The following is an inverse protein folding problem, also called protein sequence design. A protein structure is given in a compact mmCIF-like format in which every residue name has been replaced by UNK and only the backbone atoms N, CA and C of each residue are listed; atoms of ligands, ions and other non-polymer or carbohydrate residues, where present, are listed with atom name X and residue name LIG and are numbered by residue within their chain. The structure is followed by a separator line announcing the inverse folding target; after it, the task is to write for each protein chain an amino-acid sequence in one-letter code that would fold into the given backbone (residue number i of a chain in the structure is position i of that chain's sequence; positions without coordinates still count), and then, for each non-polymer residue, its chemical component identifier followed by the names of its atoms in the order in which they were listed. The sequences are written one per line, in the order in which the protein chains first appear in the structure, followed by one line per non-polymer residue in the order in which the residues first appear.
data_IF_913428496415
#
_entry.id   IF_913428496415
#
_cell.length_a   1.000
_cell.length_b   1.000
_cell.length_c   1.000
_cell.angle_alpha   90.00
_cell.angle_beta   90.00
_cell.angle_gamma   90.00
#
_symmetry.space_group_name_H-M   'P 1'
#
loop_
_entity.id
_entity.type
_entity.pdbx_description
1 polymer ?
#
# COMPACT_ATOMS: atom_id res chain seq x y z
N UNK A 1 -17.07 7.31 -3.97
CA UNK A 1 -15.86 7.35 -4.90
C UNK A 1 -16.70 6.55 -6.49
N UNK A 2 -15.81 6.89 -7.56
CA UNK A 2 -16.17 6.41 -8.74
C UNK A 2 -15.13 5.49 -9.05
N UNK A 3 -15.37 4.22 -9.26
CA UNK A 3 -14.18 2.93 -9.29
C UNK A 3 -14.21 2.04 -10.69
N UNK A 4 -15.35 2.46 -11.51
CA UNK A 4 -15.46 1.97 -13.07
C UNK A 4 -13.92 1.82 -13.66
N UNK A 5 -13.11 3.39 -13.92
CA UNK A 5 -12.18 3.06 -14.53
C UNK A 5 -11.04 2.37 -13.81
N UNK A 6 -10.58 2.47 -12.76
CA UNK A 6 -9.82 1.39 -11.88
C UNK A 6 -9.78 0.06 -12.45
N UNK A 7 -11.25 -0.26 -11.86
CA UNK A 7 -11.85 -1.81 -12.44
C UNK A 7 -11.47 -2.00 -14.12
N UNK A 8 -11.41 -0.95 -14.61
CA UNK A 8 -11.60 -1.47 -16.07
C UNK A 8 -10.07 -1.50 -16.73
N UNK A 9 -9.31 -1.00 -16.01
CA UNK A 9 -7.88 -0.77 -16.57
C UNK A 9 -7.11 -2.15 -15.58
N UNK A 10 -7.87 -2.38 -14.59
CA UNK A 10 -7.05 -4.06 -14.41
C UNK A 10 -7.59 -5.20 -14.66
N UNK A 11 -9.07 -4.74 -15.19
CA UNK A 11 -9.61 -5.68 -15.82
C UNK A 11 -8.42 -5.92 -17.68
N UNK A 12 -8.19 -4.90 -17.90
CA UNK A 12 -7.69 -4.69 -19.36
C UNK A 12 -5.64 -5.03 -18.84
N UNK A 13 -5.66 -5.39 -17.41
CA UNK A 13 -4.32 -5.57 -17.58
C UNK A 13 -3.24 -4.84 -17.32
N UNK A 14 -4.10 -3.24 -18.18
CA UNK A 14 -3.38 -1.92 -17.88
C UNK A 14 -2.74 -1.80 -16.51
N UNK A 15 -1.92 -2.38 -15.96
CA UNK A 15 -1.12 -1.97 -14.81
C UNK A 15 -0.58 -0.79 -14.50
N UNK A 16 0.49 -0.15 -15.17
CA UNK A 16 1.01 1.29 -14.81
C UNK A 16 -0.39 2.28 -14.86
N UNK A 17 -1.33 2.10 -15.66
CA UNK A 17 -2.40 2.72 -16.28
C UNK A 17 -3.26 2.69 -14.65
N UNK A 18 -3.71 1.43 -14.09
CA UNK A 18 -3.83 1.22 -13.12
C UNK A 18 -3.40 1.79 -12.02
N UNK A 19 -2.38 1.71 -12.28
CA UNK A 19 -1.41 2.36 -10.66
C UNK A 19 -1.24 4.18 -10.61
N UNK A 20 -1.43 4.41 -11.82
CA UNK A 20 -1.70 5.75 -11.95
C UNK A 20 -3.10 6.31 -11.34
N UNK A 21 -4.17 5.58 -12.16
CA UNK A 21 -5.38 5.89 -11.36
C UNK A 21 -5.77 5.08 -9.40
N UNK A 22 -5.21 3.99 -8.99
CA UNK A 22 -5.02 4.12 -7.98
C UNK A 22 -4.36 5.46 -6.92
N UNK A 23 -3.27 6.05 -7.70
CA UNK A 23 -2.35 6.94 -6.96
C UNK A 23 -3.60 8.24 -7.18
N UNK A 24 -3.99 8.75 -8.12
CA UNK A 24 -5.54 9.47 -8.42
C UNK A 24 -6.55 9.51 -7.75
N UNK A 25 -6.82 8.24 -7.09
CA UNK A 25 -8.34 7.85 -6.52
C UNK A 25 -7.80 8.29 -5.09
N UNK A 26 -6.57 7.77 -4.09
CA UNK A 26 -6.05 7.89 -3.20
C UNK A 26 -6.27 9.50 -2.53
N UNK A 27 -5.21 10.10 -3.55
CA UNK A 27 -5.30 11.90 -3.45
C UNK A 27 -6.62 12.27 -3.64
N UNK A 28 -7.49 11.88 -4.40
CA UNK A 28 -9.04 12.37 -4.76
C UNK A 28 -9.79 11.98 -2.93
N UNK A 29 -9.52 10.83 -2.59
CA UNK A 29 -10.61 10.63 -1.47
C UNK A 29 -9.53 11.15 -0.04
N UNK A 30 -7.95 11.49 0.17
CA UNK A 30 -8.19 12.49 0.64
C UNK A 30 -8.22 13.71 1.14
N UNK A 31 -8.35 14.15 -0.47
CA UNK A 31 -8.67 15.88 -0.63
C UNK A 31 -10.16 15.94 -0.04
N UNK A 32 -10.81 14.76 -0.31
CA UNK A 32 -12.67 14.62 0.20
C UNK A 32 -12.61 14.84 1.28
N UNK A 33 -11.72 14.50 2.04
CA UNK A 33 -11.90 13.85 3.88
C UNK A 33 -10.71 15.32 4.39
N UNK A 34 -11.01 16.54 3.70
CA UNK A 34 -10.01 17.76 4.14
C UNK A 34 -8.48 17.49 4.21
N UNK A 35 -7.85 16.53 3.71
CA UNK A 35 -6.76 16.67 3.26
C UNK A 35 -6.10 17.85 2.43
N UNK A 36 -5.92 18.93 2.74
CA UNK A 36 -5.26 19.92 1.40
C UNK A 36 -3.85 20.09 1.27
N UNK A 37 -3.13 18.85 1.28
CA UNK A 37 -1.57 18.90 1.31
C UNK A 37 -1.28 17.80 -0.04
N UNK A 38 -0.31 17.78 -1.27
CA UNK A 38 0.32 17.08 -1.93
C UNK A 38 0.46 15.45 -1.58
N UNK A 39 1.00 14.97 -0.36
CA UNK A 39 0.87 14.40 0.65
C UNK A 39 0.32 13.80 1.69
N UNK A 40 -0.03 12.51 1.91
CA UNK A 40 -0.89 12.32 3.04
C UNK A 40 -0.14 12.11 4.12
N UNK A 41 -0.67 12.55 5.16
CA UNK A 41 -0.56 13.03 7.00
C UNK A 41 -1.27 11.64 7.60
N UNK A 42 0.01 11.21 8.64
CA UNK A 42 -0.28 10.49 9.19
C UNK A 42 -1.58 9.96 9.86
N UNK A 43 -2.09 11.68 10.46
CA UNK A 43 -3.92 11.42 11.33
C UNK A 43 -4.54 11.56 9.88
N UNK A 44 -4.16 11.74 9.11
CA UNK A 44 -5.03 11.02 7.90
C UNK A 44 -5.06 9.52 7.18
N UNK A 45 -4.10 9.29 7.55
CA UNK A 45 -3.50 7.20 7.38
C UNK A 45 -4.99 6.48 7.92
N UNK A 46 -4.46 6.97 9.49
CA UNK A 46 -5.30 6.52 10.79
C UNK A 46 -6.57 6.28 10.14
N UNK A 47 -7.40 7.35 9.90
CA UNK A 47 -8.57 7.73 9.62
C UNK A 47 -8.72 7.57 8.12
N UNK A 48 -8.26 6.88 7.11
CA UNK A 48 -8.37 6.54 5.87
C UNK A 48 -9.78 5.42 5.32
N UNK A 49 -10.82 6.17 4.75
CA UNK A 49 -12.13 5.46 4.67
C UNK A 49 -12.06 4.30 4.72
N UNK A 50 -12.67 3.00 5.41
CA UNK A 50 -12.57 1.88 4.99
C UNK A 50 -13.02 1.46 3.53
N UNK A 51 -13.97 1.37 3.58
CA UNK A 51 -15.09 1.29 2.41
C UNK A 51 -13.88 1.63 0.84
N UNK A 52 -13.93 2.79 0.90
CA UNK A 52 -12.78 3.36 -0.23
C UNK A 52 -11.58 2.51 -0.32
N UNK A 53 -11.20 1.90 0.69
CA UNK A 53 -9.91 1.11 0.62
C UNK A 53 -9.93 -0.29 0.43
N UNK A 54 -10.98 -0.83 1.48
CA UNK A 54 -11.16 -2.01 0.65
C UNK A 54 -11.33 -2.79 -0.99
N UNK A 55 -12.42 -1.69 -1.43
CA UNK A 55 -12.51 -1.31 -2.86
C UNK A 55 -11.65 -1.53 -3.94
N UNK A 56 -10.82 -0.88 -3.60
CA UNK A 56 -9.15 -0.35 -4.36
C UNK A 56 -8.64 -1.96 -3.58
N UNK A 57 -8.37 -1.98 -2.81
CA UNK A 57 -7.51 -3.76 -2.67
C UNK A 57 -7.98 -4.52 -3.38
N UNK A 58 -9.51 -5.07 -2.89
CA UNK A 58 -10.65 -6.13 -3.55
C UNK A 58 -10.48 -6.17 -5.34
N UNK A 59 -10.37 -4.94 -5.66
CA UNK A 59 -10.32 -4.76 -6.94
C UNK A 59 -8.99 -5.35 -7.81
N UNK A 60 -7.97 -4.43 -7.20
CA UNK A 60 -5.91 -5.06 -7.03
C UNK A 60 -6.32 -6.91 -6.97
N UNK A 61 -6.73 -7.37 -6.05
CA UNK A 61 -6.63 -8.62 -5.43
C UNK A 61 -7.24 -9.54 -6.39
N UNK A 62 -8.42 -9.18 -7.20
CA UNK A 62 -9.48 -10.08 -8.12
C UNK A 62 -8.52 -9.87 -9.18
N UNK A 63 -8.27 -8.83 -9.41
CA UNK A 63 -7.39 -8.90 -11.32
C UNK A 63 -5.95 -9.68 -11.44
N UNK A 64 -5.24 -9.42 -10.08
CA UNK A 64 -3.92 -9.90 -10.52
C UNK A 64 -3.83 -11.01 -9.74
N UNK A 65 -4.81 -11.85 -9.29
CA UNK A 65 -5.10 -13.43 -9.08
C UNK A 65 -4.08 -13.68 -7.78
N UNK A 66 -4.64 -12.30 -6.98
CA UNK A 66 -4.36 -12.19 -5.60
C UNK A 66 -2.62 -11.92 -5.44
N UNK A 67 -1.63 -11.93 -6.41
CA UNK A 67 -0.25 -10.99 -6.47
C UNK A 67 -0.04 -9.59 -6.41
N UNK A 68 -1.25 -9.10 -6.37
CA UNK A 68 -0.94 -7.65 -5.85
C UNK A 68 -2.01 -6.85 -4.99
N UNK A 69 -2.06 -5.73 -4.37
CA UNK A 69 -3.22 -5.40 -3.49
C UNK A 69 -2.76 -4.75 -1.94
N UNK A 70 -2.93 -4.06 -1.50
CA UNK A 70 -2.55 -3.29 -0.08
C UNK A 70 -2.89 -3.95 0.85
N UNK A 71 -4.03 -5.35 1.13
CA UNK A 71 -3.81 -6.23 1.53
C UNK A 71 -2.52 -7.22 1.60
N UNK A 72 -1.82 -7.47 0.41
CA UNK A 72 -0.95 -8.15 0.20
C UNK A 72 0.61 -7.57 0.59
N UNK A 73 0.68 -6.57 0.28
CA UNK A 73 1.64 -5.96 0.61
C UNK A 73 1.73 -5.75 2.52
N UNK A 74 0.46 -5.70 3.03
CA UNK A 74 -0.02 -5.61 4.59
C UNK A 74 0.78 -6.69 5.27
N UNK A 75 0.38 -8.17 4.24
CA UNK A 75 0.62 -9.26 5.17
C UNK A 75 2.41 -8.94 5.08
N UNK A 76 3.08 -9.10 3.72
CA UNK A 76 4.59 -8.95 3.91
C UNK A 76 4.82 -8.09 4.88
N UNK A 77 4.36 -6.82 5.05
CA UNK A 77 5.04 -6.00 6.11
C UNK A 77 4.77 -6.59 7.23
N UNK A 78 4.03 -7.21 8.07
CA UNK A 78 3.50 -7.65 8.92
C UNK A 78 4.49 -9.01 9.12
N UNK A 79 4.78 -9.93 8.18
CA UNK A 79 5.51 -10.96 7.92
C UNK A 79 6.76 -10.09 8.54
N UNK A 80 7.17 -9.50 7.93
CA UNK A 80 8.79 -8.63 8.09
C UNK A 80 9.09 -8.95 9.83
N UNK A 81 7.70 -7.39 10.05
CA UNK A 81 7.30 -7.54 11.60
C UNK A 81 7.55 -8.56 12.27
N UNK A 82 7.28 -9.68 12.14
CA UNK A 82 7.04 -11.17 13.22
C UNK A 82 8.20 -11.78 12.81
N UNK A 83 8.91 -11.79 12.18
CA UNK A 83 10.29 -12.84 11.61
C UNK A 83 11.64 -12.58 12.79
N UNK A 84 11.26 -11.66 13.79
CA UNK A 84 12.41 -11.46 14.54
C UNK A 84 14.11 -11.51 14.38
N UNK A 85 14.45 -11.32 13.11
CA UNK A 85 15.15 -11.02 12.39
C UNK A 85 16.13 -9.99 13.10
N UNK A 86 15.62 -9.03 12.86
CA UNK A 86 15.99 -7.48 13.70
C UNK A 86 15.54 -7.07 15.10
N UNK A 87 15.35 -8.17 15.75
CA UNK A 87 14.64 -7.81 17.59
C UNK A 87 16.30 -7.22 17.67
N UNK A 88 17.29 -7.78 17.91
CA UNK A 88 18.46 -8.00 18.88
C UNK A 88 18.85 -6.39 17.92
N UNK A 89 18.96 -5.85 16.81
CA UNK A 89 19.31 -4.20 16.67
C UNK A 89 17.96 -3.37 16.85
N UNK A 90 16.79 -3.96 16.87
CA UNK A 90 16.12 -2.88 17.42
C UNK A 90 15.72 -2.52 18.58
N UNK A 91 16.01 -3.33 19.72
CA UNK A 91 16.56 -3.26 20.66
C UNK A 91 16.84 -1.97 21.56
N UNK A 92 17.80 -1.31 20.64
CA UNK A 92 18.88 -0.35 20.67
C UNK A 92 18.57 0.82 20.08
N UNK A 93 17.72 0.88 19.76
CA UNK A 93 17.06 2.22 18.13
C UNK A 93 15.86 2.57 18.61
N UNK A 94 15.80 3.92 18.13
CA UNK A 94 14.25 4.60 18.25
C UNK A 94 12.94 3.96 17.54
N UNK A 95 12.02 3.78 17.82
CA UNK A 95 10.74 3.08 17.12
C UNK A 95 11.37 4.07 15.99
N UNK A 96 11.29 5.13 15.98
CA UNK A 96 11.11 6.31 14.12
C UNK A 96 12.50 5.13 13.46
N UNK A 97 13.36 4.91 14.15
CA UNK A 97 14.70 4.01 12.99
C UNK A 97 14.23 2.82 13.14
N UNK A 98 13.51 1.95 13.68
CA UNK A 98 13.06 0.61 13.62
C UNK A 98 12.18 1.09 12.55
N UNK A 99 11.35 1.98 12.78
CA UNK A 99 10.33 1.41 11.17
C UNK A 99 10.91 2.12 9.99
N UNK A 100 11.67 3.23 9.87
CA UNK A 100 12.38 3.72 8.37
C UNK A 100 13.68 2.38 7.89
N UNK A 101 13.72 1.13 9.21
CA UNK A 101 14.90 0.12 8.06
C UNK A 101 13.82 -1.01 8.11
N UNK A 102 12.18 -0.96 8.56
CA UNK A 102 11.63 -1.78 8.56
C UNK A 102 11.30 -1.51 6.72
N UNK A 103 10.76 -0.04 6.88
CA UNK A 103 10.13 -0.09 5.61
C UNK A 103 11.74 0.19 4.23
N UNK A 104 12.67 0.10 4.78
CA UNK A 104 13.84 -0.49 3.42
C UNK A 104 13.65 -1.90 3.27
N UNK A 105 13.17 -2.64 4.13
CA UNK A 105 13.67 -3.96 3.84
C UNK A 105 11.84 -4.56 3.50
N UNK A 106 10.63 -3.60 3.71
CA UNK A 106 9.59 -3.60 2.79
C UNK A 106 9.80 -3.58 1.36
N UNK A 107 10.24 -2.52 1.42
CA UNK A 107 10.69 -2.02 -0.22
C UNK A 107 11.64 -3.17 -1.37
N UNK A 108 12.69 -3.37 -0.53
CA UNK A 108 13.65 -4.45 -1.41
C UNK A 108 12.09 -5.46 -1.44
N UNK A 109 11.39 -6.13 -0.59
CA UNK A 109 10.70 -7.47 -0.37
C UNK A 109 9.54 -7.41 -1.95
N UNK A 110 9.60 -6.53 -2.03
CA UNK A 110 8.26 -5.58 -3.15
C UNK A 110 8.63 -5.39 -3.96
N UNK A 111 10.29 -5.01 -3.81
CA UNK A 111 10.80 -4.53 -5.52
C UNK A 111 10.78 -3.05 -5.81
N UNK A 112 10.37 -2.27 -5.04
CA UNK A 112 10.30 -0.77 -4.80
C UNK A 112 12.05 0.01 -4.59
N UNK A 113 12.13 0.11 -5.81
CA UNK A 113 14.05 0.88 -5.56
C UNK A 113 13.77 2.07 -5.70
N UNK A 114 14.54 3.63 -5.48
CA UNK A 114 14.48 4.66 -5.08
C UNK A 114 14.06 5.46 -6.45
N UNK A 115 14.33 4.96 -7.62
CA UNK A 115 13.72 5.41 -8.71
C UNK A 115 12.61 4.61 -9.23
N UNK A 116 11.31 5.13 -9.90
CA UNK A 116 10.61 4.29 -10.82
C UNK A 116 10.85 3.75 -11.77
N UNK A 117 12.55 4.11 -12.01
CA UNK A 117 12.38 3.43 -13.79
C UNK A 117 12.72 2.21 -14.10
N UNK A 118 12.99 1.21 -13.05
CA UNK A 118 13.04 -0.18 -13.13
C UNK A 118 11.42 -0.91 -12.53
N UNK A 119 10.47 -0.76 -12.74
CA UNK A 119 9.35 -1.09 -11.78
C UNK A 119 8.53 -1.92 -13.29
N UNK A 120 8.35 -2.78 -12.81
CA UNK A 120 7.69 -4.07 -13.82
C UNK A 120 6.07 -3.77 -13.63
N UNK A 121 5.23 -3.16 -14.30
CA UNK A 121 4.10 -3.29 -14.83
C UNK A 121 3.77 -4.38 -15.31
N UNK A 122 3.71 -5.56 -14.79
CA UNK A 122 3.20 -6.78 -15.57
C UNK A 122 3.26 -8.08 -14.20
N UNK A 123 2.44 -9.10 -14.55
CA UNK A 123 2.56 -9.91 -13.69
C UNK A 123 3.60 -10.93 -13.18
N UNK A 124 4.82 -10.56 -13.96
CA UNK A 124 6.17 -11.20 -13.87
C UNK A 124 6.54 -10.21 -12.15
N UNK A 125 6.22 -9.08 -11.85
CA UNK A 125 6.43 -8.22 -10.64
C UNK A 125 6.49 -8.95 -9.65
N UNK A 126 7.57 -8.80 -8.84
CA UNK A 126 7.27 -9.27 -7.12
C UNK A 126 6.02 -9.71 -6.50
N UNK A 127 5.32 -10.54 -5.89
CA UNK A 127 4.47 -10.80 -4.92
C UNK A 127 3.90 -9.05 -3.95
N UNK A 128 3.29 -8.23 -3.88
CA UNK A 128 2.37 -7.03 -3.51
C UNK A 128 3.62 -5.91 -3.95
N UNK A 129 3.85 -6.42 -5.77
CA UNK A 129 4.99 -4.75 -5.98
C UNK A 129 3.86 -3.74 -6.59
N UNK A 130 2.67 -3.79 -6.94
CA UNK A 130 1.43 -2.72 -7.27
C UNK A 130 0.31 -3.27 -5.56
N UNK A 131 -0.47 -1.98 -6.23
CA UNK A 131 -0.04 -0.77 -6.28
C UNK A 131 1.09 -0.37 -5.87
N UNK A 132 1.57 1.13 -6.07
CA UNK A 132 2.76 1.80 -6.14
C UNK A 132 2.46 2.94 -5.34
N UNK A 133 2.31 3.25 -4.26
CA UNK A 133 2.22 5.06 -3.50
C UNK A 133 2.62 5.30 -2.91
N UNK A 134 3.83 5.97 -3.18
CA UNK A 134 4.50 7.07 -2.81
C UNK A 134 4.31 8.11 -1.83
N UNK A 135 3.56 8.69 -1.64
CA UNK A 135 2.81 9.91 -0.87
C UNK A 135 2.55 9.37 0.46
N UNK A 136 2.31 7.84 0.75
CA UNK A 136 2.55 7.15 2.35
C UNK A 136 3.81 7.76 2.86
N UNK A 137 4.44 8.40 3.60
CA UNK A 137 5.34 8.84 4.48
C UNK A 137 5.72 7.76 6.05
N UNK A 138 4.45 7.72 6.16
CA UNK A 138 4.24 6.42 7.45
C UNK A 138 3.54 4.95 6.85
N UNK A 139 4.70 3.88 6.34
CA UNK A 139 3.94 2.67 6.16
C UNK A 139 3.04 1.77 7.23
N UNK A 140 3.77 2.13 8.59
CA UNK A 140 3.57 1.15 9.58
C UNK A 140 1.96 1.58 9.85
N UNK A 141 1.54 3.14 9.81
CA UNK A 141 0.31 3.40 9.75
C UNK A 141 -0.60 3.13 8.71
N UNK A 142 -0.18 3.34 7.68
CA UNK A 142 -1.10 2.78 6.87
C UNK A 142 -1.41 1.36 6.62
N UNK A 143 -0.36 0.46 6.81
CA UNK A 143 -0.51 -1.24 7.18
C UNK A 143 -1.49 -1.39 8.18
N UNK A 144 -1.80 -0.66 9.21
CA UNK A 144 -2.04 -0.63 10.72
C UNK A 144 -3.72 -0.19 10.05
N UNK A 145 -3.99 0.41 9.81
CA UNK A 145 -5.19 1.34 9.08
C UNK A 145 -5.58 0.10 7.88
N UNK A 146 -5.17 -0.22 7.09
CA UNK A 146 -5.39 -1.71 5.90
C UNK A 146 -5.69 -2.35 6.71
N UNK A 147 -4.72 -2.87 7.72
CA UNK A 147 -5.35 -4.13 8.63
C UNK A 147 -6.75 -3.75 9.71
N UNK A 148 -6.82 -3.03 9.79
CA UNK A 148 -8.56 -2.98 10.53
C UNK A 148 -9.70 -2.67 9.48
N UNK A 149 -9.67 -1.95 8.76
CA UNK A 149 -10.43 -1.94 7.72
C UNK A 149 -10.62 -3.50 6.93
N UNK A 150 -9.78 -4.38 6.76
CA UNK A 150 -10.08 -5.96 6.28
C UNK A 150 -10.65 -6.46 7.27
N UNK A 151 -10.40 -6.25 9.07
CA UNK A 151 -10.73 -7.14 9.76
C UNK A 151 -12.35 -6.47 9.76
N UNK A 152 -12.64 -5.19 9.65
CA UNK A 152 -14.19 -4.96 9.75
C UNK A 152 -15.27 -5.64 7.81
N UNK A 153 -14.73 -6.14 7.29
CA UNK A 153 -15.18 -6.36 6.03
C UNK A 153 -15.61 -8.01 5.97
N UNK A 154 -15.56 -8.71 7.44
CA UNK A 154 -15.72 -10.03 7.59
C UNK A 154 -16.82 -10.33 8.46
N UNK A 155 -17.69 -9.08 9.09
CA UNK A 155 -18.85 -9.31 9.55
C UNK A 155 -20.03 -8.62 8.91
#
# INVERSE_FOLDING_TARGET
MDYFKLSYLLALQEWLAADQETERLMLAIAEREGNRKSWITSNFLENFPCDDLCIIDHLWVKFSNGRFGFSVQQRIYEGLVNSGKYDNDFSRISEKRRYQLLDAVFFNAVGWTRTQDNFIFDLQAPIGHLPTFYQIGNWHIFFSRVQYCLGKSSD
#
